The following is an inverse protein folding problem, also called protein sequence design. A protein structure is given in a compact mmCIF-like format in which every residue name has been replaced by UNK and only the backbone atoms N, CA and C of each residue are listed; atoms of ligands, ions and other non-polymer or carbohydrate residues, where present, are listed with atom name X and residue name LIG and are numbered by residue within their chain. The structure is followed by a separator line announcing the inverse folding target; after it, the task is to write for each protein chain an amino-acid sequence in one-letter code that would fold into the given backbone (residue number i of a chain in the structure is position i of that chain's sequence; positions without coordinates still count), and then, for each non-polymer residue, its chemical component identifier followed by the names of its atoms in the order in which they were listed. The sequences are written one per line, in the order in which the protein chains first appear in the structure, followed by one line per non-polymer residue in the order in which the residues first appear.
data_IF_157610818749
#
_entry.id   IF_157610818749
#
_cell.length_a   1.000
_cell.length_b   1.000
_cell.length_c   1.000
_cell.angle_alpha   90.00
_cell.angle_beta   90.00
_cell.angle_gamma   90.00
#
_symmetry.space_group_name_H-M   'P 1'
#
loop_
_entity.id
_entity.type
_entity.pdbx_description
1 polymer ?
#
# COMPACT_ATOMS: atom_id res chain seq x y z
N UNK A 1 37.44 28.63 -22.49
CA UNK A 1 36.74 28.67 -20.97
C UNK A 1 35.16 28.50 -20.66
N UNK A 2 34.87 29.58 -21.62
CA UNK A 2 33.19 29.92 -21.73
C UNK A 2 32.70 28.09 -21.69
N UNK A 3 33.00 27.47 -22.27
CA UNK A 3 32.23 25.42 -22.89
C UNK A 3 32.25 25.00 -21.58
N UNK A 4 33.31 25.40 -20.26
CA UNK A 4 33.29 24.38 -19.55
C UNK A 4 32.13 25.24 -18.08
N UNK A 5 32.26 26.39 -18.04
CA UNK A 5 31.63 27.22 -17.50
C UNK A 5 29.54 26.49 -17.16
N UNK A 6 29.36 26.71 -18.93
CA UNK A 6 28.26 25.96 -19.10
C UNK A 6 27.70 24.39 -18.89
N UNK A 7 28.77 24.02 -18.94
CA UNK A 7 28.58 22.38 -18.43
C UNK A 7 28.71 22.11 -16.97
N UNK A 8 29.28 22.83 -16.17
CA UNK A 8 28.88 22.78 -14.60
C UNK A 8 27.33 23.64 -14.08
N UNK A 9 26.68 24.69 -15.07
CA UNK A 9 26.05 25.18 -14.58
C UNK A 9 24.64 24.21 -15.15
N UNK A 10 24.75 23.41 -15.64
CA UNK A 10 24.14 22.07 -16.31
C UNK A 10 23.41 20.90 -15.16
N UNK A 11 24.45 20.75 -13.75
CA UNK A 11 24.21 19.82 -12.93
C UNK A 11 24.02 20.45 -11.42
N UNK A 12 22.93 21.29 -11.78
CA UNK A 12 22.32 21.78 -10.49
C UNK A 12 21.29 20.48 -10.03
N UNK A 13 20.68 19.71 -9.52
CA UNK A 13 19.61 18.79 -9.26
C UNK A 13 18.27 19.50 -9.05
N UNK A 14 17.40 19.44 -9.74
CA UNK A 14 16.34 20.05 -9.55
C UNK A 14 15.41 19.10 -8.73
N UNK A 15 15.38 19.90 -7.41
CA UNK A 15 14.76 19.19 -6.40
C UNK A 15 13.40 18.71 -6.55
N UNK A 16 13.29 17.62 -6.95
CA UNK A 16 11.84 17.36 -7.44
C UNK A 16 11.01 16.77 -6.41
N UNK A 17 9.68 17.85 -5.85
CA UNK A 17 8.70 17.26 -5.38
C UNK A 17 8.77 16.75 -4.19
N UNK A 18 8.98 17.26 -3.08
CA UNK A 18 9.11 16.50 -1.63
C UNK A 18 7.47 17.03 -1.17
N UNK A 19 6.82 18.39 -1.79
CA UNK A 19 5.37 18.88 -1.98
C UNK A 19 3.78 17.97 -2.02
N UNK A 20 4.95 16.94 -2.67
CA UNK A 20 3.62 15.92 -3.21
C UNK A 20 3.18 15.03 -1.76
N UNK A 21 4.17 14.81 -1.13
CA UNK A 21 4.45 13.39 -0.07
C UNK A 21 3.24 14.06 1.00
N UNK A 22 3.33 15.16 1.64
CA UNK A 22 2.96 15.48 2.97
C UNK A 22 1.73 15.46 2.79
N UNK A 23 1.24 16.01 1.34
CA UNK A 23 0.06 16.69 1.24
C UNK A 23 -1.16 15.12 0.86
N UNK A 24 -0.14 13.96 0.22
CA UNK A 24 -0.95 12.59 0.33
C UNK A 24 -1.46 12.10 1.48
N UNK A 25 -0.10 11.94 2.45
CA UNK A 25 -0.66 11.89 3.88
C UNK A 25 -1.87 12.40 4.74
N UNK A 26 -1.80 13.70 4.85
CA UNK A 26 -2.89 14.07 5.14
C UNK A 26 -4.14 13.95 4.41
N UNK A 27 -4.73 14.17 3.62
CA UNK A 27 -5.67 13.67 2.78
C UNK A 27 -6.43 12.47 2.92
N UNK A 28 -5.39 11.65 3.25
CA UNK A 28 -5.51 10.11 4.38
C UNK A 28 -6.17 10.28 5.01
N UNK A 29 -5.61 10.90 5.90
CA UNK A 29 -5.61 10.88 7.37
C UNK A 29 -7.25 11.57 7.40
N UNK A 30 -7.74 12.69 6.86
CA UNK A 30 -9.01 13.09 6.59
C UNK A 30 -10.63 11.82 6.04
N UNK A 31 -9.97 11.78 4.74
CA UNK A 31 -10.77 10.59 4.23
C UNK A 31 -11.04 9.52 5.24
N UNK A 32 -9.89 8.91 5.79
CA UNK A 32 -10.18 7.97 7.22
C UNK A 32 -10.91 8.45 8.18
N UNK A 33 -10.76 9.31 8.41
CA UNK A 33 -12.35 10.27 9.93
C UNK A 33 -12.76 10.59 9.42
N UNK A 34 -13.65 10.72 8.20
CA UNK A 34 -14.78 11.63 7.55
C UNK A 34 -16.04 9.37 7.39
N UNK A 35 -14.88 8.54 6.92
CA UNK A 35 -14.94 7.12 6.90
C UNK A 35 -15.38 6.32 7.96
N UNK A 36 -14.70 7.24 9.13
CA UNK A 36 -15.41 6.54 10.62
C UNK A 36 -16.54 7.00 10.81
N UNK A 37 -16.45 8.18 11.33
CA UNK A 37 -18.02 9.37 11.43
C UNK A 37 -19.43 8.24 10.75
N UNK A 38 -19.40 8.58 9.16
CA UNK A 38 -20.22 7.27 8.22
C UNK A 38 -20.37 6.20 8.43
N UNK A 39 -19.54 5.36 9.03
CA UNK A 39 -19.25 4.46 9.29
C UNK A 39 -20.22 3.74 10.63
N UNK A 40 -19.99 4.79 11.86
CA UNK A 40 -20.45 4.77 13.12
C UNK A 40 -22.33 4.81 12.80
N UNK A 41 -23.18 6.11 12.14
CA UNK A 41 -23.97 6.69 11.89
C UNK A 41 -24.62 5.37 11.68
N UNK A 42 -24.21 4.81 10.24
CA UNK A 42 -24.85 3.85 10.15
C UNK A 42 -24.89 2.18 10.79
N UNK A 43 -23.86 2.18 11.54
CA UNK A 43 -23.90 1.27 12.81
C UNK A 43 -25.35 1.21 13.54
N UNK A 44 -25.50 2.52 14.10
CA UNK A 44 -26.43 3.07 14.79
C UNK A 44 -28.27 2.93 14.50
N UNK A 45 -28.24 3.03 13.16
CA UNK A 45 -29.85 3.46 13.11
C UNK A 45 -30.69 1.56 12.71
N UNK A 46 -31.55 1.72 13.19
CA UNK A 46 -31.73 0.31 13.40
C UNK A 46 -33.11 -0.41 13.10
N UNK A 47 -33.13 -0.18 11.09
CA UNK A 47 -34.27 -1.18 10.91
C UNK A 47 -33.68 -1.69 9.54
N UNK A 48 -32.02 -2.34 9.33
CA UNK A 48 -31.78 -2.43 7.83
C UNK A 48 -30.70 -3.75 7.85
N UNK A 49 -31.71 -5.00 8.04
CA UNK A 49 -30.85 -6.28 8.35
C UNK A 49 -30.35 -6.88 6.95
N UNK A 50 -31.56 -6.07 6.14
CA UNK A 50 -30.59 -6.77 4.11
C UNK A 50 -29.29 -5.51 4.24
N UNK A 51 -29.40 -4.58 4.65
CA UNK A 51 -28.16 -3.62 4.10
C UNK A 51 -27.22 -4.41 5.08
N UNK A 52 -27.00 -4.49 6.49
CA UNK A 52 -26.07 -4.87 6.96
C UNK A 52 -25.59 -6.52 6.68
N UNK A 53 -26.43 -6.97 6.24
CA UNK A 53 -25.64 -8.41 5.19
C UNK A 53 -25.21 -8.09 3.62
N UNK A 54 -25.47 -7.13 2.97
CA UNK A 54 -25.28 -6.65 1.83
C UNK A 54 -23.77 -5.58 2.00
N UNK A 55 -23.59 -4.91 3.04
CA UNK A 55 -22.23 -3.82 3.41
C UNK A 55 -21.16 -4.84 3.95
N UNK A 56 -21.78 -6.07 4.82
CA UNK A 56 -20.51 -7.01 5.07
C UNK A 56 -20.35 -8.00 3.99
N UNK A 57 -20.84 -8.47 3.49
CA UNK A 57 -20.93 -8.96 1.96
C UNK A 57 -20.09 -8.26 0.55
N UNK A 58 -20.11 -7.22 0.92
CA UNK A 58 -19.24 -6.23 -0.02
C UNK A 58 -18.53 -6.05 0.40
N UNK A 59 -18.05 -5.63 2.15
CA UNK A 59 -16.64 -5.75 2.48
C UNK A 59 -16.05 -6.60 2.11
N UNK A 60 -16.94 -8.00 3.04
CA UNK A 60 -15.70 -8.89 2.28
C UNK A 60 -15.46 -9.03 0.71
N UNK A 61 -15.78 -9.26 -0.14
CA UNK A 61 -15.82 -9.45 -1.67
C UNK A 61 -14.59 -8.65 -1.62
N UNK A 62 -14.73 -7.55 -2.00
CA UNK A 62 -13.69 -6.15 -2.20
C UNK A 62 -12.88 -6.09 -1.15
N UNK A 63 -12.09 -6.94 0.02
CA UNK A 63 -10.86 -6.81 0.53
C UNK A 63 -10.67 -8.56 -0.07
N UNK A 64 -11.59 -9.25 -0.80
CA UNK A 64 -10.80 -10.81 -0.86
C UNK A 64 -10.29 -10.19 -2.34
N UNK A 65 -11.05 -9.61 -3.18
CA UNK A 65 -10.87 -9.25 -4.51
C UNK A 65 -9.52 -8.20 -4.71
N UNK A 66 -8.98 -7.47 -3.49
CA UNK A 66 -7.64 -7.02 -3.56
C UNK A 66 -7.06 -7.89 -3.10
N UNK A 67 -6.96 -9.19 -2.95
CA UNK A 67 -5.56 -10.06 -2.93
C UNK A 67 -5.42 -11.10 -4.43
N UNK A 68 -6.45 -10.58 -4.94
CA UNK A 68 -6.30 -11.18 -6.37
C UNK A 68 -5.80 -10.08 -7.04
N UNK A 69 -6.06 -8.62 -6.84
CA UNK A 69 -5.80 -7.29 -8.26
C UNK A 69 -4.15 -7.27 -7.55
N UNK A 70 -3.22 -7.85 -6.18
CA UNK A 70 -2.09 -7.74 -5.95
C UNK A 70 -1.61 -8.69 -7.10
N UNK A 71 -1.94 -9.67 -7.24
CA UNK A 71 -1.40 -10.78 -8.42
C UNK A 71 -0.59 -10.10 -9.77
N UNK A 72 -1.40 -9.76 -10.50
CA UNK A 72 -0.60 -8.82 -11.66
C UNK A 72 0.44 -7.80 -10.77
N UNK A 73 0.41 -7.37 -9.87
CA UNK A 73 1.43 -6.42 -9.20
C UNK A 73 2.67 -7.53 -8.89
N UNK A 74 2.52 -8.20 -8.11
CA UNK A 74 3.49 -9.15 -7.90
C UNK A 74 4.21 -9.90 -9.23
N UNK A 75 3.25 -10.33 -9.88
CA UNK A 75 3.93 -11.05 -11.58
C UNK A 75 4.74 -9.85 -12.06
N UNK A 76 4.22 -8.24 -12.24
CA UNK A 76 5.04 -7.59 -12.72
C UNK A 76 6.19 -7.31 -11.98
N UNK A 77 6.44 -7.35 -11.00
CA UNK A 77 7.30 -6.99 -9.54
C UNK A 77 8.34 -7.93 -10.07
N UNK A 78 7.89 -9.27 -10.59
CA UNK A 78 9.25 -10.73 -10.89
C UNK A 78 10.06 -10.65 -11.75
N UNK A 79 9.03 -10.40 -12.79
CA UNK A 79 9.53 -10.49 -14.12
C UNK A 79 10.26 -8.74 -14.51
N UNK A 80 10.10 -7.59 -13.71
CA UNK A 80 11.08 -6.73 -13.88
C UNK A 80 12.42 -7.10 -13.92
N UNK A 81 13.25 -6.17 -14.89
CA UNK A 81 14.79 -6.59 -14.96
C UNK A 81 15.51 -5.20 -14.50
N UNK A 82 14.46 -3.71 -14.17
CA UNK A 82 15.09 -3.09 -13.36
C UNK A 82 14.73 -3.35 -12.03
N UNK A 83 15.21 -4.20 -11.00
CA UNK A 83 14.93 -4.72 -9.51
C UNK A 83 13.46 -3.85 -8.84
N UNK A 84 12.03 -4.10 -9.83
CA UNK A 84 11.26 -3.55 -9.23
C UNK A 84 10.94 -2.39 -8.70
N UNK A 85 12.14 -1.31 -9.68
CA UNK A 85 12.15 0.16 -9.09
C UNK A 85 10.63 0.63 -9.14
N UNK A 86 9.69 0.20 -10.01
CA UNK A 86 8.16 0.38 -10.25
C UNK A 86 7.29 0.28 -8.79
N UNK A 87 7.60 -0.63 -8.05
CA UNK A 87 7.17 -0.68 -6.73
C UNK A 87 7.49 0.10 -5.70
N UNK A 88 6.92 1.03 -4.91
CA UNK A 88 7.26 1.44 -3.89
C UNK A 88 6.80 0.61 -2.73
N UNK A 89 8.44 0.65 -1.70
CA UNK A 89 7.90 -0.16 -0.67
C UNK A 89 7.63 0.24 0.55
N UNK A 90 7.35 1.84 0.50
CA UNK A 90 6.88 2.43 1.29
C UNK A 90 5.35 2.08 1.53
N UNK A 91 4.70 2.44 0.50
CA UNK A 91 3.36 2.09 0.17
C UNK A 91 2.92 1.15 0.31
N UNK A 92 3.45 -0.05 0.02
CA UNK A 92 3.03 -1.65 0.19
C UNK A 92 3.61 -1.84 2.15
N UNK A 93 4.47 -1.24 2.22
CA UNK A 93 4.74 -0.91 3.65
C UNK A 93 3.56 -0.20 4.87
N UNK A 94 2.84 0.91 4.20
CA UNK A 94 1.71 1.30 4.70
C UNK A 94 0.66 0.61 4.87
N UNK A 95 0.15 -0.41 3.64
CA UNK A 95 -0.74 -1.10 3.26
C UNK A 95 -0.68 -2.36 4.64
N UNK A 96 0.68 -2.51 4.76
CA UNK A 96 0.62 -3.86 5.42
C UNK A 96 0.63 -3.73 7.10
N UNK A 97 1.10 -2.44 7.55
CA UNK A 97 0.72 -1.60 8.53
C UNK A 97 -1.05 -1.72 8.66
N UNK A 98 -1.52 -1.03 7.92
CA UNK A 98 -3.17 -0.84 8.28
C UNK A 98 -3.42 -1.83 8.32
N UNK A 99 -3.09 -3.04 7.57
CA UNK A 99 -4.01 -4.72 7.62
C UNK A 99 -3.95 -4.82 8.78
N UNK A 100 -2.24 -4.71 9.58
CA UNK A 100 -2.05 -5.54 11.38
C UNK A 100 -2.64 -4.74 12.33
N UNK A 101 -2.70 -3.15 11.83
CA UNK A 101 -3.69 -2.52 13.12
C UNK A 101 -4.86 -3.05 12.90
N UNK A 102 -5.66 -3.19 11.75
CA UNK A 102 -6.93 -3.80 11.78
C UNK A 102 -6.90 -5.22 12.23
N UNK A 103 -6.31 -5.83 11.75
CA UNK A 103 -6.16 -7.22 12.63
C UNK A 103 -6.35 -7.15 14.56
N UNK A 104 -5.34 -6.48 14.85
CA UNK A 104 -5.42 -6.55 15.83
C UNK A 104 -7.11 -5.31 16.52
N UNK A 105 -7.04 -4.24 15.94
CA UNK A 105 -8.71 -3.92 16.39
C UNK A 105 -9.77 -4.79 16.30
N UNK A 106 -10.02 -5.88 15.52
CA UNK A 106 -10.96 -6.45 14.94
C UNK A 106 -10.90 -7.87 16.05
N UNK A 107 -9.88 -8.42 16.56
CA UNK A 107 -9.85 -9.06 17.39
C UNK A 107 -9.89 -8.83 18.93
N UNK A 108 -9.03 -7.10 19.65
CA UNK A 108 -9.25 -7.30 20.68
C UNK A 108 -10.27 -6.12 20.91
N UNK A 109 -10.79 -5.56 19.96
CA UNK A 109 -12.48 -4.49 20.25
C UNK A 109 -13.32 -4.91 20.12
N UNK A 110 -13.62 -5.56 18.39
CA UNK A 110 -14.67 -6.02 17.81
C UNK A 110 -15.41 -7.40 18.32
N UNK A 111 -14.28 -8.34 18.51
CA UNK A 111 -14.51 -9.64 18.69
C UNK A 111 -14.51 -10.32 17.30
N UNK A 112 -14.28 -9.78 16.02
CA UNK A 112 -14.82 -10.23 14.68
C UNK A 112 -13.68 -10.86 14.01
N UNK A 113 -13.54 -12.38 13.91
CA UNK A 113 -12.69 -12.92 13.54
C UNK A 113 -12.65 -13.35 12.19
N UNK A 114 -13.57 -13.01 11.81
CA UNK A 114 -13.98 -13.17 10.06
C UNK A 114 -13.03 -11.77 9.24
N UNK A 115 -13.05 -10.53 9.94
CA UNK A 115 -12.56 -9.61 10.05
C UNK A 115 -11.31 -9.26 9.92
N UNK A 116 -10.83 -10.19 11.27
CA UNK A 116 -9.56 -10.59 11.19
C UNK A 116 -8.70 -11.07 10.08
N UNK A 117 -9.40 -12.31 9.67
CA UNK A 117 -8.83 -13.39 9.03
C UNK A 117 -8.76 -12.93 7.37
N UNK A 118 -9.52 -11.78 6.72
CA UNK A 118 -9.74 -11.47 5.45
C UNK A 118 -8.16 -10.44 5.69
N UNK A 119 -8.57 -9.46 6.65
CA UNK A 119 -7.33 -8.60 6.97
C UNK A 119 -6.25 -9.35 7.05
N UNK A 120 -5.92 -10.26 7.88
CA UNK A 120 -4.95 -11.28 7.39
C UNK A 120 -4.43 -11.59 6.14
N UNK A 121 -5.22 -12.22 5.52
CA UNK A 121 -4.79 -12.45 4.18
C UNK A 121 -4.17 -11.59 2.83
N UNK A 122 -4.63 -10.10 3.05
CA UNK A 122 -4.26 -8.50 2.82
C UNK A 122 -2.80 -8.39 3.09
N UNK A 123 -2.72 -8.96 4.70
CA UNK A 123 -1.50 -8.30 4.96
C UNK A 123 -0.56 -9.58 4.46
N UNK A 124 -0.65 -10.59 4.33
CA UNK A 124 0.40 -11.27 3.95
C UNK A 124 0.69 -11.84 2.74
N UNK A 125 -0.64 -10.96 1.86
CA UNK A 125 -0.30 -10.41 0.38
C UNK A 125 0.59 -9.63 0.08
N UNK A 126 0.60 -8.33 0.95
CA UNK A 126 1.51 -7.03 0.87
C UNK A 126 2.91 -7.69 1.05
N UNK A 127 3.02 -8.69 2.30
CA UNK A 127 4.23 -8.90 2.97
C UNK A 127 5.09 -9.42 1.42
N UNK A 128 4.34 -10.45 0.45
CA UNK A 128 4.71 -11.01 -0.36
C UNK A 128 5.18 -10.14 -1.17
N UNK A 129 4.58 -8.81 -1.73
CA UNK A 129 5.30 -7.73 -2.87
C UNK A 129 6.29 -7.41 -2.37
N UNK A 130 6.08 -7.11 -1.05
CA UNK A 130 7.49 -6.24 -0.64
C UNK A 130 8.94 -6.77 -0.31
N UNK A 131 8.95 -8.92 -0.11
CA UNK A 131 9.50 -9.80 -0.22
C UNK A 131 9.76 -9.69 -1.38
N UNK A 132 9.06 -10.05 -2.83
CA UNK A 132 9.26 -10.13 -4.10
C UNK A 132 10.53 -8.69 -4.46
N UNK A 133 9.69 -7.82 -4.12
CA UNK A 133 10.77 -6.28 -4.38
C UNK A 133 11.70 -6.55 -3.33
N UNK A 134 12.36 -6.86 -2.64
CA UNK A 134 13.74 -6.59 -1.75
C UNK A 134 14.39 -7.39 -2.54
N UNK A 135 14.13 -8.87 -2.79
CA UNK A 135 14.93 -9.70 -3.36
C UNK A 135 15.33 -9.23 -4.33
N UNK A 136 14.47 -8.48 -5.15
CA UNK A 136 14.76 -8.33 -6.81
C UNK A 136 15.54 -7.24 -6.74
N UNK A 137 15.26 -5.99 -5.35
CA UNK A 137 16.48 -4.80 -5.61
C UNK A 137 17.69 -5.02 -5.13
N UNK A 138 18.11 -6.61 -4.04
CA UNK A 138 19.24 -7.11 -3.71
C UNK A 138 20.12 -7.28 -4.93
N UNK A 139 19.45 -8.15 -6.07
CA UNK A 139 20.09 -9.31 -7.16
C UNK A 139 20.31 -8.17 -8.12
N UNK A 140 19.60 -6.92 -8.27
CA UNK A 140 20.05 -6.00 -9.02
C UNK A 140 21.20 -4.98 -8.56
N UNK A 141 21.47 -4.66 -7.08
CA UNK A 141 22.42 -4.05 -6.90
C UNK A 141 23.68 -5.04 -6.94
N UNK A 142 23.58 -6.49 -6.44
CA UNK A 142 24.89 -7.36 -6.76
C UNK A 142 25.18 -7.53 -8.16
N UNK A 143 24.53 -7.72 -9.09
CA UNK A 143 24.53 -7.44 -10.49
C UNK A 143 25.44 -6.24 -11.37
N UNK A 144 25.11 -5.51 -10.63
CA UNK A 144 25.15 -4.12 -10.65
C UNK A 144 27.02 -3.94 -10.35
N UNK A 145 27.31 -4.55 -9.25
CA UNK A 145 28.32 -4.51 -8.28
C UNK A 145 29.31 -5.23 -9.10
N UNK A 146 29.13 -6.49 -9.98
CA UNK A 146 29.88 -7.45 -10.73
C UNK A 146 30.20 -6.74 -12.08
N UNK A 147 29.69 -5.58 -12.04
CA UNK A 147 29.90 -4.97 -13.45
C UNK A 147 30.75 -3.45 -13.65
N UNK A 148 31.03 -3.56 -12.16
CA UNK A 148 32.26 -2.64 -12.14
C UNK A 148 33.18 -2.87 -11.89
#
# INVERSE_FOLDING_TARGET
MVALEQTLQSTAPKRRSEIGWISSGILALFLSLIGFGIGAKIYFNGNEEWLRSAVFGAFMLVNSLRILAYVPQMVAAAKDTNGASGVSCATWSLFLVSHLTTIVYAIVYVGDSVMALIFFGNASACLVVLTITFIKRRQYAIDLMQRI
#
